data_IF_047155381551
#
_entry.id   IF_047155381551
#
_cell.length_a   1.000
_cell.length_b   1.000
_cell.length_c   1.000
_cell.angle_alpha   90.00
_cell.angle_beta   90.00
_cell.angle_gamma   90.00
#
_symmetry.space_group_name_H-M   'P 1'
#
loop_
_entity.id
_entity.type
_entity.pdbx_description
1 polymer ?
#
# COMPACT_ATOMS: atom_id res chain seq x y z
N UNK A 1 31.14 0.37 -7.00
CA UNK A 1 30.97 0.97 -8.38
C UNK A 1 29.70 0.75 -8.40
N UNK A 2 28.92 2.09 -7.82
CA UNK A 2 27.84 2.45 -7.59
C UNK A 2 26.81 2.58 -9.11
N UNK A 3 25.33 1.84 -9.26
CA UNK A 3 24.65 2.60 -9.30
C UNK A 3 23.14 1.96 -8.91
N UNK A 4 22.62 2.87 -8.22
CA UNK A 4 21.32 2.81 -8.27
C UNK A 4 20.63 4.55 -8.05
N UNK A 5 20.55 4.83 -9.85
CA UNK A 5 19.76 5.93 -9.55
C UNK A 5 18.20 6.05 -9.25
N UNK A 6 17.97 6.58 -7.90
CA UNK A 6 16.96 6.26 -7.79
C UNK A 6 16.46 7.61 -7.26
N UNK A 7 15.83 8.16 -7.86
CA UNK A 7 15.10 9.72 -8.16
C UNK A 7 13.94 9.68 -8.68
N UNK A 8 13.08 8.88 -8.59
CA UNK A 8 11.15 9.25 -9.23
C UNK A 8 11.19 10.07 -7.91
N UNK A 9 10.90 11.61 -8.06
CA UNK A 9 10.12 12.35 -7.07
C UNK A 9 8.42 12.43 -7.62
N UNK A 10 7.83 11.34 -6.73
CA UNK A 10 6.45 10.59 -6.90
C UNK A 10 5.09 12.24 -6.74
N UNK A 11 5.96 13.37 -6.20
CA UNK A 11 4.99 14.87 -6.17
C UNK A 11 5.15 15.18 -7.49
N UNK A 12 6.03 15.23 -8.32
CA UNK A 12 6.62 15.77 -9.71
C UNK A 12 5.72 15.14 -10.56
N UNK A 13 5.53 13.55 -10.72
CA UNK A 13 5.36 12.42 -11.35
C UNK A 13 3.77 13.27 -11.63
N UNK A 14 3.17 13.20 -10.05
CA UNK A 14 1.51 13.76 -10.06
C UNK A 14 1.44 14.90 -10.85
N UNK A 15 1.86 15.79 -10.49
CA UNK A 15 2.02 17.09 -10.82
C UNK A 15 1.91 17.23 -12.31
N UNK A 16 2.81 16.37 -13.33
CA UNK A 16 3.20 16.67 -14.75
C UNK A 16 2.18 15.55 -15.47
N UNK A 17 1.42 14.72 -14.94
CA UNK A 17 0.58 13.95 -14.96
C UNK A 17 -1.18 13.78 -14.67
N UNK A 18 -1.04 15.67 -13.86
CA UNK A 18 -2.62 16.52 -13.59
C UNK A 18 -2.92 15.30 -12.52
N UNK A 19 -2.67 14.64 -11.74
CA UNK A 19 -3.15 13.53 -10.82
C UNK A 19 -3.60 15.05 -9.44
N UNK A 20 -4.95 14.81 -9.47
CA UNK A 20 -4.67 15.83 -8.24
C UNK A 20 -4.54 15.03 -6.64
N UNK A 21 -3.67 15.32 -5.68
CA UNK A 21 -3.57 14.52 -4.23
C UNK A 21 -3.83 15.99 -2.91
N UNK A 22 -3.67 14.73 -2.28
CA UNK A 22 -3.81 15.89 -0.82
C UNK A 22 -2.95 14.89 0.12
N UNK A 23 -1.85 15.34 0.75
CA UNK A 23 -0.51 14.94 1.62
C UNK A 23 -0.62 15.29 3.21
N UNK A 24 -1.14 13.65 4.02
CA UNK A 24 -1.15 14.44 5.22
C UNK A 24 0.18 13.45 5.98
N UNK A 25 0.93 14.36 6.50
CA UNK A 25 2.18 14.01 7.25
C UNK A 25 1.73 13.41 8.81
N UNK A 26 2.13 12.56 9.09
CA UNK A 26 2.38 12.18 10.46
C UNK A 26 3.50 11.15 10.96
N UNK A 27 3.51 10.48 12.83
CA UNK A 27 4.10 10.16 12.87
C UNK A 27 4.31 9.06 12.31
N UNK A 28 5.16 7.87 12.25
CA UNK A 28 4.41 6.29 11.94
C UNK A 28 4.07 5.64 13.22
N UNK A 29 2.95 4.75 12.46
CA UNK A 29 2.12 4.23 13.54
C UNK A 29 2.48 2.35 13.22
N UNK A 30 2.30 1.68 14.19
CA UNK A 30 2.17 0.52 14.90
C UNK A 30 0.84 -0.49 14.66
N UNK A 31 -0.13 0.40 15.10
CA UNK A 31 -1.09 -0.41 15.71
C UNK A 31 -2.43 0.55 15.23
N UNK A 32 -3.82 -0.06 15.10
CA UNK A 32 -4.77 0.57 14.57
C UNK A 32 -5.39 1.66 15.73
N UNK A 33 -5.23 1.31 16.78
CA UNK A 33 -5.48 2.41 18.48
C UNK A 33 -4.45 3.88 18.28
N UNK A 34 -2.71 3.24 17.95
CA UNK A 34 -2.12 4.45 17.38
C UNK A 34 -2.91 5.14 15.91
N UNK A 35 -3.10 4.86 15.36
CA UNK A 35 -3.67 5.32 13.77
C UNK A 35 -5.42 6.12 13.97
N UNK A 36 -5.88 5.54 14.79
CA UNK A 36 -6.99 6.12 14.95
C UNK A 36 -6.73 7.21 16.23
N UNK A 37 -5.76 7.65 16.73
CA UNK A 37 -5.40 8.46 17.78
C UNK A 37 -4.74 9.69 17.21
N UNK A 38 -4.55 9.76 15.90
CA UNK A 38 -3.75 10.62 15.18
C UNK A 38 -4.74 11.82 14.80
N UNK A 39 -6.16 11.80 15.07
CA UNK A 39 -6.98 13.07 14.65
C UNK A 39 -7.18 13.39 13.33
N UNK A 40 -6.63 13.11 12.42
CA UNK A 40 -6.27 13.51 10.98
C UNK A 40 -7.45 12.55 10.19
N UNK A 41 -8.62 13.79 9.84
CA UNK A 41 -9.57 13.23 9.05
C UNK A 41 -9.05 13.28 7.62
N UNK A 42 -8.88 12.09 6.99
CA UNK A 42 -8.49 11.36 5.68
C UNK A 42 -9.78 11.30 4.80
N UNK A 43 -9.90 12.01 3.82
CA UNK A 43 -11.35 11.94 2.96
C UNK A 43 -10.88 10.34 2.26
N UNK A 44 -11.73 9.47 2.00
CA UNK A 44 -11.85 8.70 1.20
C UNK A 44 -12.08 6.84 1.45
N UNK A 45 -11.99 6.16 1.39
CA UNK A 45 -11.26 4.40 2.28
C UNK A 45 -9.96 4.18 2.48
N UNK A 46 -9.74 4.11 3.68
CA UNK A 46 -8.40 3.57 3.77
C UNK A 46 -8.01 2.30 3.27
N UNK A 47 -7.17 2.49 2.21
CA UNK A 47 -6.77 1.04 2.12
C UNK A 47 -5.17 0.03 1.84
N UNK A 48 -5.18 -0.96 2.02
CA UNK A 48 -3.79 -2.08 2.23
C UNK A 48 -3.60 -2.49 1.14
N UNK A 49 -2.27 -2.18 1.01
CA UNK A 49 -1.49 -2.82 0.17
C UNK A 49 -0.48 -4.14 0.00
N UNK A 50 -1.12 -5.25 -0.39
CA UNK A 50 -0.83 -6.73 -0.37
C UNK A 50 0.14 -6.55 -1.47
N UNK A 51 1.76 -6.90 -0.64
CA UNK A 51 2.83 -7.42 -2.18
C UNK A 51 3.18 -8.60 -1.84
N UNK A 52 2.29 -9.81 -2.88
CA UNK A 52 2.21 -11.31 -3.20
C UNK A 52 2.81 -11.91 -4.21
N UNK A 53 3.41 -12.74 -3.67
CA UNK A 53 4.12 -13.51 -4.71
C UNK A 53 4.04 -15.22 -4.66
N UNK A 54 3.90 -15.91 -5.94
CA UNK A 54 3.73 -17.32 -5.92
C UNK A 54 4.73 -18.25 -5.28
N UNK A 55 4.27 -19.33 -4.69
CA UNK A 55 5.54 -20.17 -4.08
C UNK A 55 6.74 -19.73 -4.48
N UNK A 56 7.07 -19.94 -6.09
CA UNK A 56 8.66 -20.56 -6.62
C UNK A 56 9.21 -18.56 -6.80
N UNK A 57 8.19 -17.33 -6.35
CA UNK A 57 8.88 -16.59 -6.45
C UNK A 57 9.20 -15.61 -7.96
N UNK A 58 9.02 -16.39 -8.77
CA UNK A 58 8.57 -15.81 -10.01
C UNK A 58 7.41 -15.01 -10.48
N UNK A 59 6.45 -15.20 -9.74
CA UNK A 59 5.50 -14.04 -9.80
C UNK A 59 4.74 -12.97 -9.24
N UNK A 60 4.87 -11.98 -9.31
CA UNK A 60 4.66 -10.96 -8.36
C UNK A 60 3.36 -10.29 -8.40
N UNK A 61 2.66 -9.75 -7.34
CA UNK A 61 1.50 -9.16 -7.78
C UNK A 61 1.59 -8.14 -6.28
N UNK A 62 0.57 -6.95 -6.70
CA UNK A 62 0.15 -6.06 -5.97
C UNK A 62 -0.92 -6.25 -5.85
N UNK A 63 -1.59 -5.93 -4.79
CA UNK A 63 -3.26 -6.10 -4.16
C UNK A 63 -3.69 -4.75 -3.66
N UNK A 64 -4.42 -4.23 -3.76
CA UNK A 64 -5.10 -2.63 -3.90
C UNK A 64 -6.27 -3.60 -2.66
N UNK A 65 -6.57 -3.56 -1.67
CA UNK A 65 -8.14 -3.94 -0.85
C UNK A 65 -8.12 -2.89 -0.12
N UNK A 66 -9.18 -2.72 0.28
CA UNK A 66 -10.00 -2.05 1.06
C UNK A 66 -9.73 -2.63 2.75
N UNK A 67 -9.23 -1.29 3.53
CA UNK A 67 -8.85 -1.99 5.00
C UNK A 67 -10.05 -2.91 5.67
N UNK A 68 -11.40 -2.50 5.35
CA UNK A 68 -12.45 -3.04 6.05
C UNK A 68 -12.86 -4.37 5.51
N UNK A 69 -12.06 -4.83 4.49
CA UNK A 69 -11.99 -6.46 3.98
C UNK A 69 -11.18 -7.38 4.97
N UNK A 70 -12.31 -8.20 5.87
CA UNK A 70 -11.39 -9.04 6.98
C UNK A 70 -10.70 -9.56 6.80
N UNK A 71 -10.95 -10.91 5.67
CA UNK A 71 -10.59 -12.27 5.59
C UNK A 71 -9.84 -13.18 4.13
N UNK A 72 -9.13 -12.14 3.74
CA UNK A 72 -9.20 -12.74 2.18
C UNK A 72 -8.03 -13.61 2.10
N UNK A 73 -6.78 -13.30 3.24
CA UNK A 73 -5.22 -14.35 2.45
C UNK A 73 -5.01 -15.51 3.13
N UNK A 74 -5.91 -15.85 4.08
CA UNK A 74 -5.65 -16.70 5.19
C UNK A 74 -6.63 -18.42 4.37
N UNK A 75 -7.02 -17.77 3.06
CA UNK A 75 -7.89 -18.72 3.10
C UNK A 75 -7.63 -18.96 1.26
N UNK A 76 -6.30 -18.67 1.01
CA UNK A 76 -5.78 -18.86 -0.24
C UNK A 76 -5.52 -20.17 -0.21
N UNK A 77 -6.11 -21.22 -0.16
CA UNK A 77 -5.63 -22.32 -0.08
C UNK A 77 -5.82 -23.02 -1.56
N UNK A 78 -4.47 -22.95 -1.93
CA UNK A 78 -4.20 -23.87 -3.35
C UNK A 78 -5.04 -25.16 -3.30
N UNK A 79 -6.24 -25.76 -4.15
CA UNK A 79 -6.76 -26.98 -4.11
C UNK A 79 -5.26 -27.49 -4.65
N UNK A 80 -5.17 -28.70 -4.07
CA UNK A 80 -4.27 -29.57 -4.04
C UNK A 80 -4.43 -30.02 -5.85
N UNK A 81 -3.76 -30.10 -6.84
CA UNK A 81 -4.17 -31.66 -7.90
C UNK A 81 -3.95 -32.89 -7.16
#
# INVERSE_FOLDING_TARGET
MYVVEKNMDIYQFLRDNQVSYQSFEHPPVLTIEEANQLDIEIPGLPTKNLFLRDGKGKKHWLWLVLMMKTWILMRYHRPSR
#
